data_IF_173140189961
#
_entry.id   IF_173140189961
#
_cell.length_a   1.000
_cell.length_b   1.000
_cell.length_c   1.000
_cell.angle_alpha   90.00
_cell.angle_beta   90.00
_cell.angle_gamma   90.00
#
_symmetry.space_group_name_H-M   'P 1'
#
loop_
_entity.id
_entity.type
_entity.pdbx_description
1 polymer ?
#
# COMPACT_ATOMS: atom_id res chain seq x y z
N UNK A 1 -24.26 9.85 3.28
CA UNK A 1 -23.64 10.75 4.18
C UNK A 1 -22.61 9.56 5.10
N UNK A 2 -21.71 10.43 5.80
CA UNK A 2 -20.86 9.45 7.15
C UNK A 2 -21.03 9.72 8.30
N UNK A 3 -21.62 8.62 8.89
CA UNK A 3 -21.45 9.09 10.35
C UNK A 3 -20.49 8.81 11.07
N UNK A 4 -19.40 9.62 11.67
CA UNK A 4 -18.33 9.15 12.05
C UNK A 4 -17.92 9.80 13.88
N UNK A 5 -17.75 8.46 14.35
CA UNK A 5 -17.22 8.32 16.15
C UNK A 5 -15.91 9.17 16.23
N UNK A 6 -15.57 10.24 16.24
CA UNK A 6 -14.62 10.73 16.75
C UNK A 6 -13.89 10.88 18.01
N UNK A 7 -12.67 10.91 18.54
CA UNK A 7 -12.47 10.90 19.72
C UNK A 7 -12.44 9.65 20.45
N UNK A 8 -13.71 9.80 21.34
CA UNK A 8 -14.08 8.44 22.44
C UNK A 8 -14.52 7.51 21.45
N UNK A 9 -14.74 7.14 20.05
CA UNK A 9 -15.13 6.44 19.54
C UNK A 9 -14.22 5.34 18.58
N UNK A 10 -12.75 5.64 18.86
CA UNK A 10 -11.97 5.67 17.98
C UNK A 10 -11.46 5.66 16.60
N UNK A 11 -12.45 6.70 16.16
CA UNK A 11 -12.37 7.09 14.40
C UNK A 11 -13.40 5.83 14.05
N UNK A 12 -14.15 4.93 14.32
CA UNK A 12 -15.63 4.48 13.68
C UNK A 12 -15.97 5.42 12.47
N UNK A 13 -16.43 4.43 10.89
CA UNK A 13 -16.89 5.64 10.19
C UNK A 13 -18.05 4.53 9.71
N UNK A 14 -19.10 5.10 9.47
CA UNK A 14 -20.26 4.35 8.88
C UNK A 14 -20.78 5.35 7.78
N UNK A 15 -20.64 4.34 6.62
CA UNK A 15 -21.29 5.21 4.98
C UNK A 15 -22.88 4.54 4.74
N UNK A 16 -23.62 5.60 5.00
CA UNK A 16 -25.02 5.68 4.84
C UNK A 16 -25.45 6.65 3.98
N UNK A 17 -26.36 5.51 2.79
CA UNK A 17 -26.60 6.15 2.27
C UNK A 17 -28.31 6.65 2.18
N UNK A 18 -29.04 7.66 2.05
CA UNK A 18 -29.95 8.35 2.62
C UNK A 18 -31.03 8.09 1.62
N UNK A 19 -30.86 8.04 0.70
CA UNK A 19 -31.82 8.03 -0.47
C UNK A 19 -32.61 6.18 -0.34
N UNK A 20 -31.63 5.50 -0.07
CA UNK A 20 -31.73 3.78 0.01
C UNK A 20 -32.11 3.58 1.42
N UNK A 21 -31.72 4.43 2.44
CA UNK A 21 -31.96 4.53 4.04
C UNK A 21 -30.98 3.12 4.29
N UNK A 22 -29.75 2.83 3.59
CA UNK A 22 -28.85 1.94 4.01
C UNK A 22 -27.60 2.16 4.28
N UNK A 23 -26.83 1.37 5.31
CA UNK A 23 -25.43 1.22 5.60
C UNK A 23 -24.87 0.66 4.16
N UNK A 24 -23.83 1.55 3.73
CA UNK A 24 -23.24 1.18 1.89
C UNK A 24 -21.95 0.26 2.88
N UNK A 25 -21.57 0.95 3.77
CA UNK A 25 -20.27 0.38 4.34
C UNK A 25 -19.56 1.05 5.48
N UNK A 26 -18.80 0.16 6.52
CA UNK A 26 -18.13 0.64 7.54
C UNK A 26 -16.71 0.35 7.64
N UNK A 27 -16.23 1.16 8.44
CA UNK A 27 -14.54 1.21 8.18
C UNK A 27 -14.02 2.02 9.83
N UNK A 28 -12.63 1.96 9.98
CA UNK A 28 -12.21 2.67 10.80
C UNK A 28 -11.02 3.10 10.84
N UNK A 29 -11.13 4.93 11.02
CA UNK A 29 -9.46 4.92 11.02
C UNK A 29 -9.36 5.72 12.44
N UNK A 30 -8.14 4.84 13.00
CA UNK A 30 -7.32 5.02 14.41
C UNK A 30 -7.17 6.35 14.47
N UNK A 31 -7.44 7.32 15.72
CA UNK A 31 -7.26 8.81 16.29
C UNK A 31 -7.69 9.45 14.93
N UNK A 32 -8.54 9.46 14.22
CA UNK A 32 -8.79 9.79 13.18
C UNK A 32 -9.60 11.71 14.04
N UNK A 33 -8.75 12.56 13.53
CA UNK A 33 -9.08 13.99 14.16
C UNK A 33 -9.98 14.71 13.13
N UNK A 34 -9.78 14.50 12.02
CA UNK A 34 -10.66 15.68 10.87
C UNK A 34 -11.45 14.31 9.94
N UNK A 35 -12.32 15.10 9.68
CA UNK A 35 -13.18 14.29 7.82
C UNK A 35 -13.41 15.52 7.27
N UNK A 36 -12.83 15.47 5.80
CA UNK A 36 -13.43 16.10 4.62
C UNK A 36 -14.05 15.10 3.29
N UNK A 37 -14.92 15.98 3.35
CA UNK A 37 -15.54 15.57 1.52
C UNK A 37 -15.19 16.08 0.84
N UNK A 38 -14.53 15.01 -0.69
CA UNK A 38 -14.14 16.27 -1.71
C UNK A 38 -15.53 17.16 -2.15
N UNK A 39 -15.18 18.36 -3.24
CA UNK A 39 -15.96 18.78 -3.52
C UNK A 39 -16.84 18.14 -4.78
N UNK A 40 -16.63 17.47 -5.06
CA UNK A 40 -17.04 16.60 -5.97
C UNK A 40 -18.23 15.61 -5.05
N UNK A 41 -18.30 15.08 -3.66
CA UNK A 41 -18.71 13.95 -2.90
C UNK A 41 -18.43 12.43 -3.46
N UNK A 42 -17.59 12.55 -4.08
CA UNK A 42 -17.15 11.03 -4.54
C UNK A 42 -16.04 10.26 -3.37
N UNK A 43 -15.29 10.97 -2.88
CA UNK A 43 -14.41 10.87 -2.25
C UNK A 43 -14.28 11.84 -0.42
N UNK A 44 -13.45 10.56 0.27
CA UNK A 44 -13.76 11.30 1.82
C UNK A 44 -12.35 11.31 2.30
N UNK A 45 -11.60 12.24 2.96
CA UNK A 45 -10.44 11.87 3.29
C UNK A 45 -11.01 11.96 5.22
N UNK A 46 -9.97 10.98 5.48
CA UNK A 46 -9.77 11.16 6.97
C UNK A 46 -8.67 11.46 7.71
N UNK A 47 -8.12 11.67 8.74
CA UNK A 47 -6.75 13.00 8.79
C UNK A 47 -6.35 12.23 9.66
N UNK A 48 -5.07 11.79 10.42
CA UNK A 48 -4.53 11.98 11.95
C UNK A 48 -3.19 13.40 11.95
N UNK A 49 -3.99 14.36 12.52
CA UNK A 49 -3.23 15.39 12.84
C UNK A 49 -1.98 14.94 14.09
N UNK A 50 -0.71 15.63 13.40
CA UNK A 50 0.03 15.72 14.43
C UNK A 50 0.01 15.89 16.01
N UNK A 51 -1.29 16.51 16.54
CA UNK A 51 -1.96 16.00 18.12
C UNK A 51 -1.29 15.08 18.63
N UNK A 52 -1.74 13.52 17.27
CA UNK A 52 -1.62 12.04 18.22
C UNK A 52 0.14 12.46 17.63
N UNK A 53 1.20 11.71 18.47
CA UNK A 53 2.21 10.98 18.31
C UNK A 53 2.71 9.81 17.15
N UNK A 54 1.58 8.80 17.05
CA UNK A 54 1.33 7.96 15.41
C UNK A 54 0.55 8.37 15.06
N UNK A 55 0.04 7.70 14.18
CA UNK A 55 -0.36 7.40 12.86
C UNK A 55 -0.77 8.57 11.90
N UNK A 56 0.21 9.65 11.89
CA UNK A 56 0.14 10.71 11.96
C UNK A 56 0.10 10.62 9.95
N UNK A 57 -1.12 11.09 9.36
CA UNK A 57 -1.41 11.03 7.87
C UNK A 57 -2.71 11.28 7.47
N UNK A 58 -3.04 10.64 6.05
CA UNK A 58 -4.18 10.93 5.78
C UNK A 58 -4.85 9.54 5.23
N UNK A 59 -6.03 8.73 5.30
CA UNK A 59 -6.43 8.13 4.30
C UNK A 59 -7.83 8.15 3.18
N UNK A 60 -7.30 8.08 1.73
CA UNK A 60 -9.05 8.46 1.56
C UNK A 60 -9.70 7.44 0.79
N UNK A 61 -10.72 7.75 1.17
CA UNK A 61 -11.72 6.58 1.03
C UNK A 61 -12.56 7.10 -0.31
N UNK A 62 -13.61 6.31 -1.10
CA UNK A 62 -14.71 6.03 -1.76
C UNK A 62 -15.87 6.36 -0.88
N UNK A 63 -16.73 6.87 -1.71
CA UNK A 63 -18.11 7.28 -1.09
C UNK A 63 -19.32 6.17 -0.20
N UNK A 64 -18.45 4.76 -0.92
CA UNK A 64 -19.00 3.87 -0.50
C UNK A 64 -18.47 3.28 0.48
N UNK A 65 -17.12 3.51 1.38
CA UNK A 65 -16.48 3.42 2.42
C UNK A 65 -15.09 2.61 1.86
N UNK A 66 -14.70 2.20 0.96
CA UNK A 66 -14.01 1.59 0.06
C UNK A 66 -12.45 2.26 0.30
N UNK A 67 -11.42 1.64 1.19
CA UNK A 67 -10.02 2.31 1.08
C UNK A 67 -10.07 2.63 -0.38
N UNK A 68 -9.21 3.57 -0.74
CA UNK A 68 -7.99 3.81 -1.83
C UNK A 68 -6.94 4.50 -1.60
N UNK A 69 -6.55 4.99 -0.55
CA UNK A 69 -4.63 5.44 -0.40
C UNK A 69 -5.02 5.38 1.31
N UNK A 70 -3.88 4.85 2.08
CA UNK A 70 -3.15 5.21 2.85
C UNK A 70 -1.82 5.90 2.81
N UNK A 71 -1.77 7.28 3.33
CA UNK A 71 -0.27 7.65 3.19
C UNK A 71 -0.19 8.10 4.74
N UNK A 72 1.25 7.50 5.23
CA UNK A 72 1.28 7.92 6.51
C UNK A 72 2.41 9.28 6.28
N UNK A 73 2.44 10.28 6.94
CA UNK A 73 3.02 11.66 6.53
C UNK A 73 3.84 11.75 8.61
N UNK A 74 4.74 11.92 8.39
CA UNK A 74 5.33 12.62 9.85
C UNK A 74 5.15 14.25 10.13
N UNK A 75 4.82 14.52 11.26
CA UNK A 75 4.53 15.63 11.67
C UNK A 75 3.28 16.57 10.54
N UNK A 76 2.07 15.60 10.30
CA UNK A 76 1.25 16.12 9.35
C UNK A 76 0.41 17.13 9.92
N UNK A 77 0.38 18.57 9.59
CA UNK A 77 -0.63 19.21 10.41
C UNK A 77 -2.27 19.80 9.74
N UNK A 78 -2.35 19.61 8.49
CA UNK A 78 -3.33 19.46 8.19
C UNK A 78 -3.54 18.79 6.47
N UNK A 79 -4.77 18.59 6.50
CA UNK A 79 -5.05 18.43 5.09
C UNK A 79 -6.29 19.44 5.04
N UNK A 80 -6.35 19.84 3.20
CA UNK A 80 -7.75 20.42 2.67
C UNK A 80 -8.04 20.06 1.47
N UNK A 81 -9.07 19.76 1.10
CA UNK A 81 -9.35 19.70 -0.37
C UNK A 81 -9.65 21.12 -1.09
N UNK A 82 -8.73 20.56 -2.32
CA UNK A 82 -8.66 21.72 -3.34
C UNK A 82 -10.18 22.18 -3.78
N UNK A 83 -10.01 23.32 -3.69
CA UNK A 83 -11.82 24.26 -3.71
C UNK A 83 -11.93 24.01 -5.17
N UNK A 84 -13.25 23.19 -5.51
CA UNK A 84 -13.06 23.06 -7.33
C UNK A 84 -13.80 25.27 -7.71
N UNK A 85 -13.23 25.30 -9.05
CA UNK A 85 -13.63 26.37 -8.81
C UNK A 85 -15.19 25.90 -9.83
N UNK A 86 -15.86 27.44 -9.77
CA UNK A 86 -17.44 27.48 -10.43
C UNK A 86 -17.78 26.77 -11.73
N UNK A 87 -18.38 25.69 -12.36
CA UNK A 87 -18.30 25.37 -13.44
C UNK A 87 -18.47 26.27 -14.85
N UNK A 88 -17.80 25.66 -15.65
CA UNK A 88 -17.66 27.35 -17.22
C UNK A 88 -19.27 26.37 -18.07
N UNK A 89 -19.72 25.51 -17.44
CA UNK A 89 -20.69 25.10 -17.97
C UNK A 89 -21.92 25.89 -18.23
N UNK A 90 -22.70 26.04 -19.30
CA UNK A 90 -23.99 26.67 -19.10
C UNK A 90 -25.19 25.79 -18.21
N UNK A 91 -25.99 26.86 -17.87
CA UNK A 91 -27.33 25.51 -17.21
C UNK A 91 -27.84 24.92 -18.13
N UNK A 92 -28.21 24.51 -19.22
CA UNK A 92 -28.80 24.16 -20.61
C UNK A 92 -27.67 23.15 -20.69
N UNK A 93 -26.44 22.93 -20.75
CA UNK A 93 -25.48 21.99 -20.94
C UNK A 93 -25.57 21.36 -19.77
N UNK A 94 -25.71 21.37 -18.28
CA UNK A 94 -25.55 20.85 -17.44
C UNK A 94 -26.83 20.25 -17.42
N UNK A 95 -28.37 20.21 -18.02
CA UNK A 95 -29.18 19.68 -17.85
C UNK A 95 -29.49 18.53 -19.23
N UNK A 96 -28.74 18.87 -20.18
CA UNK A 96 -28.61 18.08 -21.36
C UNK A 96 -27.57 17.12 -20.81
N UNK A 97 -26.40 17.25 -20.20
CA UNK A 97 -25.36 16.50 -19.57
C UNK A 97 -26.30 15.44 -18.55
N UNK A 98 -27.63 15.80 -17.61
CA UNK A 98 -28.02 15.25 -16.60
C UNK A 98 -28.73 14.27 -17.48
N UNK A 99 -29.76 14.56 -18.48
CA UNK A 99 -30.70 13.98 -19.40
C UNK A 99 -30.02 12.47 -20.01
N UNK A 100 -28.57 12.91 -20.37
CA UNK A 100 -27.79 11.58 -21.61
C UNK A 100 -26.64 11.14 -20.06
N UNK A 101 -26.90 11.08 -18.84
CA UNK A 101 -25.92 10.93 -17.96
C UNK A 101 -25.40 9.34 -18.39
N UNK A 102 -26.28 8.45 -18.30
CA UNK A 102 -26.52 6.40 -18.70
C UNK A 102 -25.33 6.82 -20.12
N UNK A 103 -25.78 7.66 -21.28
CA UNK A 103 -24.65 7.40 -22.57
C UNK A 103 -22.92 8.22 -22.13
N UNK A 104 -23.13 9.13 -21.39
CA UNK A 104 -21.44 9.67 -20.53
C UNK A 104 -21.01 8.43 -20.54
N UNK A 105 -21.56 8.21 -19.07
CA UNK A 105 -20.83 7.15 -17.49
C UNK A 105 -20.55 5.83 -18.87
N UNK A 106 -21.80 4.80 -19.38
CA UNK A 106 -21.01 3.96 -20.58
C UNK A 106 -19.52 4.31 -21.49
N UNK A 107 -19.73 5.66 -22.21
CA UNK A 107 -18.55 6.01 -22.44
C UNK A 107 -17.20 6.71 -21.95
N UNK A 108 -17.29 7.09 -20.74
CA UNK A 108 -16.21 7.35 -20.12
C UNK A 108 -16.07 5.59 -19.48
N UNK A 109 -16.43 4.76 -18.77
CA UNK A 109 -16.27 3.94 -17.99
C UNK A 109 -15.33 2.80 -19.49
N UNK A 110 -16.12 2.91 -20.59
CA UNK A 110 -14.85 2.23 -21.22
C UNK A 110 -13.54 2.79 -21.84
N UNK A 111 -13.50 4.31 -21.41
CA UNK A 111 -12.41 5.43 -22.04
C UNK A 111 -11.43 5.15 -20.97
N UNK A 112 -11.94 4.94 -19.42
CA UNK A 112 -11.60 4.37 -18.36
C UNK A 112 -11.11 3.13 -17.94
N UNK A 113 -12.03 1.95 -18.86
CA UNK A 113 -10.77 0.64 -18.76
C UNK A 113 -9.85 1.04 -19.67
N UNK A 114 -9.85 1.30 -20.91
CA UNK A 114 -8.91 1.31 -21.84
C UNK A 114 -7.60 2.20 -21.52
N UNK A 115 -7.44 3.03 -20.92
CA UNK A 115 -6.13 3.96 -20.06
C UNK A 115 -6.12 2.79 -19.27
N UNK A 116 -6.83 2.58 -18.09
CA UNK A 116 -6.25 1.17 -17.16
C UNK A 116 -5.57 -0.18 -17.36
N UNK A 117 -6.10 -0.62 -18.67
CA UNK A 117 -5.50 -1.56 -19.31
C UNK A 117 -4.19 -1.07 -19.89
N UNK A 118 -4.12 -0.03 -20.64
CA UNK A 118 -2.83 0.55 -21.30
C UNK A 118 -1.78 0.96 -20.28
N UNK A 119 -1.95 1.34 -19.14
CA UNK A 119 -1.17 1.62 -17.63
C UNK A 119 -0.49 0.28 -17.12
N UNK A 120 -1.67 -0.51 -17.18
CA UNK A 120 -1.08 -1.97 -16.72
C UNK A 120 -0.12 -2.44 -17.44
N UNK A 121 -0.53 -2.59 -18.75
CA UNK A 121 0.37 -3.12 -19.92
C UNK A 121 1.79 -2.39 -20.49
N UNK A 122 1.99 -1.30 -20.02
CA UNK A 122 3.69 0.05 -19.61
C UNK A 122 4.14 -0.88 -18.66
N UNK A 123 3.70 -1.08 -17.49
CA UNK A 123 4.33 -1.31 -15.97
C UNK A 123 4.87 -2.89 -15.95
N UNK A 124 3.52 -3.42 -16.35
CA UNK A 124 4.36 -4.92 -17.34
C UNK A 124 5.29 -5.22 -18.09
N UNK A 125 5.67 -4.33 -19.09
CA UNK A 125 6.24 -4.36 -20.03
C UNK A 125 7.65 -3.97 -19.01
N UNK A 126 7.90 -2.71 -18.17
CA UNK A 126 8.80 -2.19 -17.35
C UNK A 126 9.47 -3.20 -16.36
N UNK A 127 8.12 -4.16 -15.66
CA UNK A 127 8.92 -4.89 -14.55
C UNK A 127 9.52 -6.05 -16.23
N UNK A 128 9.20 -6.20 -17.07
CA UNK A 128 9.45 -7.45 -17.51
C UNK A 128 11.47 -6.79 -18.38
N UNK A 129 11.14 -5.73 -18.55
CA UNK A 129 12.62 -5.20 -18.96
C UNK A 129 13.42 -5.22 -18.01
N UNK A 130 13.33 -4.80 -16.60
CA UNK A 130 13.95 -4.99 -15.34
C UNK A 130 14.13 -6.29 -14.97
N UNK A 131 13.08 -7.42 -15.16
CA UNK A 131 13.51 -9.01 -15.08
C UNK A 131 14.82 -9.51 -15.95
N UNK A 132 14.56 -9.10 -16.96
CA UNK A 132 15.88 -9.25 -18.29
C UNK A 132 16.83 -8.40 -17.94
N UNK A 133 17.21 -7.91 -17.63
CA UNK A 133 18.20 -6.59 -16.95
C UNK A 133 18.78 -7.60 -16.51
N UNK A 134 18.41 -8.14 -15.01
CA UNK A 134 18.20 -8.70 -13.54
C UNK A 134 19.18 -9.52 -13.97
N UNK A 135 17.95 -10.71 -14.87
CA UNK A 135 18.93 -12.19 -15.30
C UNK A 135 19.49 -12.04 -16.44
N UNK A 136 20.07 -11.25 -17.09
CA UNK A 136 21.48 -11.07 -17.82
C UNK A 136 22.36 -10.40 -17.10
N UNK A 137 22.41 -9.60 -16.12
CA UNK A 137 23.59 -9.40 -15.34
C UNK A 137 23.38 -10.91 -14.09
N UNK A 138 22.93 -11.49 -13.71
CA UNK A 138 23.01 -12.81 -13.04
C UNK A 138 24.33 -13.79 -13.81
N UNK A 139 23.62 -13.76 -15.08
CA UNK A 139 24.04 -15.11 -16.17
C UNK A 139 25.29 -14.30 -16.48
N UNK A 140 25.69 -12.90 -16.57
CA UNK A 140 26.96 -12.82 -16.16
C UNK A 140 28.06 -12.97 -15.45
N UNK A 141 27.40 -12.94 -14.04
CA UNK A 141 27.94 -12.83 -12.63
C UNK A 141 28.35 -14.52 -12.88
N UNK A 142 27.57 -15.23 -13.17
CA UNK A 142 27.36 -16.87 -13.11
C UNK A 142 28.34 -17.36 -14.21
N UNK A 143 28.79 -16.91 -15.16
CA UNK A 143 30.37 -16.92 -16.14
C UNK A 143 31.05 -16.47 -15.64
N UNK A 144 31.63 -15.49 -15.48
CA UNK A 144 32.00 -14.89 -14.68
C UNK A 144 33.37 -15.89 -13.35
N UNK A 145 32.14 -16.24 -12.26
CA UNK A 145 32.36 -17.17 -11.57
C UNK A 145 32.91 -18.78 -11.48
N UNK A 146 31.98 -18.91 -13.02
CA UNK A 146 32.41 -20.18 -13.34
C UNK A 146 33.51 -20.69 -14.43
N UNK A 147 33.89 -19.44 -15.02
CA UNK A 147 35.20 -19.08 -15.70
C UNK A 147 36.60 -18.98 -14.83
N UNK A 148 35.90 -18.13 -13.82
CA UNK A 148 37.40 -17.83 -12.74
C UNK A 148 37.56 -19.38 -11.72
N UNK A 149 36.70 -20.78 -11.51
CA UNK A 149 36.42 -21.97 -10.87
C UNK A 149 37.88 -22.50 -10.46
N UNK A 150 38.51 -22.66 -11.89
CA UNK A 150 39.93 -22.68 -11.93
C UNK A 150 40.54 -22.41 -11.00
N UNK A 151 40.77 -21.10 -11.57
CA UNK A 151 41.77 -20.17 -11.05
C UNK A 151 41.38 -20.10 -9.12
N UNK A 152 40.40 -19.58 -8.93
CA UNK A 152 40.15 -20.16 -7.51
C UNK A 152 40.69 -21.29 -6.70
N UNK A 153 40.23 -22.32 -7.52
CA UNK A 153 40.59 -23.91 -6.95
C UNK A 153 41.88 -23.57 -6.62
N UNK A 154 43.21 -23.20 -7.78
CA UNK A 154 44.04 -23.32 -7.60
C UNK A 154 44.68 -22.13 -6.62
N UNK A 155 44.29 -21.12 -6.36
CA UNK A 155 44.54 -19.77 -5.24
C UNK A 155 44.42 -21.21 -3.80
N UNK A 156 43.36 -21.84 -3.73
CA UNK A 156 42.77 -22.79 -2.65
C UNK A 156 43.72 -23.80 -2.46
N UNK A 157 44.75 -23.87 -3.10
CA UNK A 157 45.60 -25.29 -2.95
C UNK A 157 44.89 -26.74 -3.80
N UNK A 158 43.67 -26.50 -4.34
CA UNK A 158 43.30 -27.38 -5.23
C UNK A 158 41.96 -27.94 -4.31
N UNK A 159 41.58 -27.32 -3.48
CA UNK A 159 39.94 -27.53 -2.40
C UNK A 159 39.20 -27.04 -3.33
N UNK A 160 37.74 -27.49 -3.82
CA UNK A 160 36.96 -27.31 -4.33
C UNK A 160 35.83 -26.96 -3.16
N UNK A 161 35.73 -25.57 -2.87
CA UNK A 161 34.44 -24.74 -1.81
C UNK A 161 33.34 -24.87 -2.51
N UNK A 162 33.12 -24.52 -4.07
CA UNK A 162 31.84 -24.52 -4.31
C UNK A 162 30.68 -25.55 -3.72
N UNK A 163 31.02 -26.79 -3.28
CA UNK A 163 30.27 -27.63 -2.66
C UNK A 163 30.15 -27.34 -1.51
N UNK A 164 30.63 -26.53 -0.66
CA UNK A 164 30.49 -26.33 0.93
C UNK A 164 28.91 -26.29 1.39
N UNK A 165 28.39 -27.58 1.59
CA UNK A 165 26.81 -27.85 2.27
C UNK A 165 26.51 -26.45 3.65
N UNK A 166 25.63 -25.40 3.20
CA UNK A 166 25.53 -24.39 3.81
C UNK A 166 25.39 -24.72 5.72
N UNK A 167 26.52 -24.38 6.49
CA UNK A 167 26.43 -24.43 8.23
C UNK A 167 25.34 -24.38 8.74
N UNK A 168 24.65 -25.03 8.89
CA UNK A 168 23.01 -24.71 9.73
C UNK A 168 23.76 -25.01 11.81
N UNK A 169 23.65 -23.36 11.96
CA UNK A 169 24.17 -23.24 13.46
C UNK A 169 23.08 -23.45 14.11
N UNK A 170 23.53 -24.77 14.72
CA UNK A 170 22.59 -25.26 16.29
C UNK A 170 23.33 -24.28 17.45
N UNK A 171 22.96 -23.54 17.88
CA UNK A 171 22.59 -23.03 19.34
C UNK A 171 22.48 -24.27 20.41
N UNK A 172 23.44 -24.78 21.39
CA UNK A 172 23.78 -25.53 22.04
C UNK A 172 23.27 -25.11 23.18
N UNK A 173 22.33 -25.14 24.34
CA UNK A 173 22.38 -24.51 25.37
C UNK A 173 22.79 -25.63 26.26
N UNK A 174 24.21 -24.84 27.22
CA UNK A 174 24.81 -26.15 28.22
C UNK A 174 24.83 -25.42 29.84
N UNK A 175 23.61 -26.66 30.20
CA UNK A 175 23.41 -26.48 31.11
C UNK A 175 24.26 -26.98 32.22
N UNK A 176 25.53 -26.35 32.96
CA UNK A 176 26.42 -27.08 34.16
C UNK A 176 26.04 -27.18 35.73
N UNK A 177 25.27 -27.96 35.96
CA UNK A 177 25.05 -28.15 37.53
C UNK A 177 26.34 -28.17 38.11
N UNK A 178 26.54 -26.63 38.64
CA UNK A 178 27.23 -26.66 39.62
C UNK A 178 26.99 -27.10 41.25
N UNK A 179 27.46 -28.67 41.60
CA UNK A 179 27.62 -28.53 43.15
C UNK A 179 26.20 -29.01 43.37
N UNK A 180 26.04 -30.45 43.27
CA UNK A 180 24.53 -31.12 44.63
C UNK A 180 25.14 -31.56 45.85
N UNK A 181 24.79 -30.61 46.95
CA UNK A 181 25.25 -31.24 47.87
C UNK A 181 24.19 -31.95 49.13
N UNK A 182 24.02 -33.12 48.92
CA UNK A 182 23.39 -33.83 49.79
C UNK A 182 23.58 -33.82 51.30
N UNK A 183 22.47 -33.44 52.48
CA UNK A 183 22.92 -33.42 53.58
C UNK A 183 22.40 -34.97 54.13
N UNK A 184 22.88 -35.73 54.82
CA UNK A 184 22.25 -36.71 55.13
C UNK A 184 21.90 -36.33 56.73
N UNK A 185 20.40 -36.91 56.68
CA UNK A 185 19.78 -36.66 58.33
C UNK A 185 20.24 -37.73 59.23
#
# INVERSE_FOLDING_TARGET
>A
IILAGLKGFNGQLEFFNVDELETMGTAEHFMCTDIEWDPTGRYVATVVTSVHEMENGFNIWSFNGKLLYRIMKDHFFQFQWRPRPPTLLSPEKEEEIAKNIKKYSKKYEAEDQDVSLLLSEQDREKRRLLKEEWESWLHRWNQIHEDERLERERLRGGEASDEEEEYEAKEIEYEEVIDVKEEVV
#
